data_IF_147760124151
#
_entry.id   IF_147760124151
#
_cell.length_a   1.000
_cell.length_b   1.000
_cell.length_c   1.000
_cell.angle_alpha   90.00
_cell.angle_beta   90.00
_cell.angle_gamma   90.00
#
_symmetry.space_group_name_H-M   'P 1'
#
loop_
_entity.id
_entity.type
_entity.pdbx_description
1 polymer ?
#
# COMPACT_ATOMS: atom_id res chain seq x y z
N UNK A 1 -10.97 23.73 20.64
CA UNK A 1 -11.34 24.11 21.69
C UNK A 1 -12.93 23.20 22.27
N UNK A 2 -13.82 22.56 21.21
CA UNK A 2 -14.90 21.91 21.74
C UNK A 2 -14.37 20.58 22.94
N UNK A 3 -13.74 20.21 22.35
CA UNK A 3 -12.84 18.55 23.00
C UNK A 3 -12.76 19.27 24.28
N UNK A 4 -12.15 20.41 24.06
CA UNK A 4 -11.19 21.22 25.72
C UNK A 4 -12.66 21.71 26.45
N UNK A 5 -13.10 21.80 26.25
CA UNK A 5 -14.50 22.26 26.81
C UNK A 5 -15.13 21.42 27.75
N UNK A 6 -14.74 19.85 27.22
CA UNK A 6 -15.37 18.56 28.08
C UNK A 6 -14.20 17.49 28.53
N UNK A 7 -12.87 18.32 28.90
CA UNK A 7 -11.75 17.54 29.58
C UNK A 7 -12.02 17.53 30.68
N UNK A 8 -13.37 17.73 31.54
CA UNK A 8 -13.36 17.17 32.99
C UNK A 8 -14.10 15.94 33.02
N UNK A 9 -14.49 15.26 31.61
CA UNK A 9 -14.71 13.48 31.90
C UNK A 9 -13.56 12.77 31.87
N UNK A 10 -14.03 12.03 33.36
CA UNK A 10 -13.09 11.19 33.41
C UNK A 10 -13.08 10.21 32.66
N UNK A 11 -11.98 9.14 31.31
CA UNK A 11 -11.84 8.43 30.82
C UNK A 11 -12.36 7.33 31.14
N UNK A 12 -12.28 7.02 32.08
CA UNK A 12 -13.21 5.16 32.85
C UNK A 12 -15.09 5.94 32.81
N UNK A 13 -15.09 6.90 32.98
CA UNK A 13 -16.64 7.44 32.33
C UNK A 13 -16.97 6.95 31.03
N UNK A 14 -15.81 7.64 29.98
CA UNK A 14 -16.11 7.08 28.49
C UNK A 14 -15.88 6.34 28.06
N UNK A 15 -15.15 5.23 28.68
CA UNK A 15 -15.01 4.46 28.39
C UNK A 15 -16.10 3.38 28.86
N UNK A 16 -16.74 3.31 29.76
CA UNK A 16 -18.46 2.83 30.21
C UNK A 16 -19.40 3.30 29.78
N UNK A 17 -19.51 4.43 29.24
CA UNK A 17 -20.50 5.06 28.48
C UNK A 17 -20.59 4.49 26.83
N UNK A 18 -19.49 4.42 26.21
CA UNK A 18 -19.33 3.94 24.74
C UNK A 18 -19.23 2.06 24.67
N UNK A 19 -19.02 1.60 26.21
CA UNK A 19 -18.88 0.44 25.74
C UNK A 19 -17.98 -0.64 24.63
N UNK A 20 -16.41 0.17 24.55
CA UNK A 20 -15.91 -0.84 23.40
C UNK A 20 -15.94 -2.24 23.70
N UNK A 21 -15.70 -3.02 22.39
CA UNK A 21 -14.29 -4.09 23.14
C UNK A 21 -13.23 -3.97 23.56
N UNK A 22 -13.58 -4.69 24.42
CA UNK A 22 -11.80 -4.65 25.51
C UNK A 22 -11.18 -5.93 24.96
N UNK A 23 -10.11 -5.42 24.72
CA UNK A 23 -8.96 -6.14 24.22
C UNK A 23 -7.53 -6.04 25.10
N UNK A 24 -7.27 -7.50 25.05
CA UNK A 24 -5.72 -7.12 25.79
C UNK A 24 -4.54 -6.65 24.89
N UNK A 25 -4.52 -6.55 23.70
CA UNK A 25 -3.79 -6.17 22.51
C UNK A 25 -3.95 -4.56 22.54
N UNK A 26 -4.35 -3.72 22.35
CA UNK A 26 -5.09 -2.61 22.53
C UNK A 26 -5.88 -1.78 22.85
N UNK A 27 -5.85 -0.30 23.65
CA UNK A 27 -6.53 0.48 24.06
C UNK A 27 -7.64 0.53 23.66
N UNK A 28 -8.91 0.48 24.24
CA UNK A 28 -10.58 0.00 23.97
C UNK A 28 -10.64 1.15 22.71
N UNK A 29 -10.11 2.69 22.84
CA UNK A 29 -10.52 3.96 22.21
C UNK A 29 -9.87 4.25 21.25
N UNK A 30 -8.30 4.27 21.87
CA UNK A 30 -7.57 4.89 20.49
C UNK A 30 -6.36 4.34 21.11
N UNK A 31 -5.44 4.04 19.48
CA UNK A 31 -4.13 3.26 19.54
C UNK A 31 -3.27 4.59 19.08
N UNK A 32 -3.16 5.83 18.52
CA UNK A 32 -2.43 7.07 18.22
C UNK A 32 -2.55 8.08 19.72
N UNK A 33 -1.59 8.18 20.15
CA UNK A 33 -1.44 9.41 20.67
C UNK A 33 -0.08 10.60 19.91
N UNK A 34 -0.97 11.86 20.28
CA UNK A 34 -0.38 12.92 20.02
C UNK A 34 -0.17 13.96 21.56
N UNK A 35 0.98 14.24 21.92
CA UNK A 35 1.28 15.41 22.77
C UNK A 35 2.11 16.31 22.58
N UNK A 36 2.03 17.49 22.99
CA UNK A 36 2.39 18.44 22.51
C UNK A 36 2.91 19.35 24.23
N UNK A 37 4.39 19.16 24.16
CA UNK A 37 4.42 20.21 25.21
C UNK A 37 5.28 21.53 24.67
N UNK A 38 4.28 22.60 25.28
CA UNK A 38 4.94 24.00 25.16
C UNK A 38 5.90 24.14 25.89
N UNK A 39 7.28 25.14 25.35
CA UNK A 39 8.31 25.76 26.00
C UNK A 39 7.65 25.50 27.24
N UNK A 40 8.37 24.65 28.20
CA UNK A 40 8.25 25.11 29.77
C UNK A 40 10.01 26.36 29.95
N UNK A 41 9.83 27.61 30.65
CA UNK A 41 10.80 28.19 30.62
C UNK A 41 11.95 27.01 31.21
N UNK A 42 12.81 27.29 30.94
CA UNK A 42 13.86 26.49 31.23
C UNK A 42 14.56 26.94 32.70
N UNK A 43 13.36 26.42 33.49
CA UNK A 43 14.39 26.74 34.70
C UNK A 43 15.74 25.61 34.69
N UNK A 44 16.64 25.57 34.57
CA UNK A 44 17.72 25.15 34.92
C UNK A 44 17.60 25.57 36.43
N UNK A 45 16.52 24.82 37.08
CA UNK A 45 16.86 24.57 38.64
C UNK A 45 18.47 24.72 38.71
N UNK A 46 18.80 26.11 38.86
CA UNK A 46 19.99 25.72 39.40
C UNK A 46 20.32 25.79 41.13
N UNK A 47 20.22 24.71 41.04
CA UNK A 47 19.89 23.96 42.49
C UNK A 47 21.99 24.43 42.89
N UNK A 48 21.91 25.11 43.99
CA UNK A 48 23.66 25.54 44.51
C UNK A 48 24.51 24.27 44.47
N UNK A 49 25.47 24.55 43.73
CA UNK A 49 26.31 22.93 43.90
C UNK A 49 25.77 21.74 43.44
N UNK A 50 24.53 21.72 42.43
CA UNK A 50 24.08 21.09 41.66
C UNK A 50 24.33 21.24 39.84
N UNK A 51 24.64 19.99 39.47
CA UNK A 51 24.42 19.93 37.51
C UNK A 51 23.67 19.04 37.34
N UNK A 52 22.31 19.63 37.00
CA UNK A 52 21.17 18.46 36.59
C UNK A 52 21.58 18.69 34.94
N UNK A 53 21.31 17.12 34.63
CA UNK A 53 21.82 17.40 33.18
C UNK A 53 20.42 16.33 32.66
N UNK A 54 19.90 16.08 31.53
CA UNK A 54 18.34 15.19 31.19
C UNK A 54 19.46 14.46 30.71
N UNK A 55 18.77 12.98 30.94
CA UNK A 55 19.41 11.36 30.43
C UNK A 55 18.19 11.26 30.02
N UNK A 56 18.68 10.99 28.12
CA UNK A 56 17.71 10.00 26.77
C UNK A 56 17.86 8.50 27.54
N UNK A 57 16.27 8.01 28.34
CA UNK A 57 16.80 6.67 28.67
C UNK A 57 15.88 6.44 27.54
N UNK A 58 16.17 5.29 26.75
CA UNK A 58 15.43 4.59 25.67
C UNK A 58 14.33 3.51 26.33
N UNK A 59 13.09 4.14 26.08
CA UNK A 59 11.73 3.59 26.29
C UNK A 59 11.80 1.85 25.82
N UNK A 60 11.78 1.17 26.38
CA UNK A 60 11.83 -0.28 25.76
C UNK A 60 10.36 -0.85 25.67
N UNK A 61 9.10 0.06 26.04
CA UNK A 61 7.62 -0.16 26.04
C UNK A 61 7.04 0.71 25.49
N UNK A 62 6.13 0.80 24.62
CA UNK A 62 5.18 1.59 23.98
C UNK A 62 3.79 1.06 24.44
N UNK A 63 2.96 2.37 25.10
CA UNK A 63 1.51 2.31 25.62
C UNK A 63 0.67 2.21 24.50
N UNK A 64 1.26 2.65 23.09
CA UNK A 64 0.01 2.37 21.99
C UNK A 64 0.98 2.41 21.00
N UNK A 65 -0.36 1.95 20.08
CA UNK A 65 0.93 1.48 18.37
C UNK A 65 1.79 2.93 18.36
N UNK A 66 1.29 4.09 18.10
CA UNK A 66 2.19 4.61 18.04
C UNK A 66 1.40 6.07 18.71
N UNK A 67 3.07 6.67 19.47
CA UNK A 67 3.11 7.82 19.84
C UNK A 67 3.89 8.73 19.45
N UNK A 68 3.32 9.90 19.26
CA UNK A 68 4.11 11.68 18.87
C UNK A 68 4.43 12.24 19.90
N UNK A 69 5.64 12.43 20.30
CA UNK A 69 5.74 13.76 21.49
C UNK A 69 6.46 14.78 20.73
N UNK A 70 5.96 15.89 20.97
CA UNK A 70 6.84 16.65 20.72
C UNK A 70 6.89 18.53 21.56
N UNK A 71 8.02 18.54 21.84
CA UNK A 71 8.63 20.01 22.70
C UNK A 71 8.88 20.66 22.16
N UNK A 72 8.63 22.39 22.64
CA UNK A 72 9.40 23.23 21.92
C UNK A 72 10.54 23.58 23.16
N UNK A 73 12.09 23.69 22.57
CA UNK A 73 13.23 23.89 23.13
C UNK A 73 13.90 25.23 22.43
N UNK A 74 14.68 25.86 23.12
CA UNK A 74 15.49 26.77 22.91
C UNK A 74 15.58 27.18 21.18
N UNK A 75 16.10 25.82 20.98
CA UNK A 75 16.24 26.02 19.81
C UNK A 75 15.49 25.30 18.45
N UNK A 76 14.18 25.25 18.74
CA UNK A 76 13.05 24.97 17.97
C UNK A 76 12.47 23.99 18.68
N UNK A 77 11.98 23.19 17.76
CA UNK A 77 10.86 22.14 18.02
C UNK A 77 11.68 20.44 18.27
N UNK A 78 11.79 19.41 19.56
CA UNK A 78 12.18 18.69 19.09
C UNK A 78 11.29 16.96 18.91
N UNK A 79 10.80 16.20 18.64
CA UNK A 79 10.12 15.54 18.14
C UNK A 79 10.14 14.22 18.18
N UNK A 80 9.96 12.91 19.01
CA UNK A 80 10.49 11.65 19.29
C UNK A 80 8.77 10.44 18.99
N UNK A 81 8.84 9.78 17.93
CA UNK A 81 7.98 8.93 17.47
C UNK A 81 8.64 7.55 18.32
N UNK A 82 7.97 7.41 19.24
CA UNK A 82 7.52 5.82 20.04
C UNK A 82 6.49 4.93 19.24
N UNK A 83 6.36 3.87 18.58
CA UNK A 83 5.90 2.92 18.04
C UNK A 83 6.07 1.39 18.39
N UNK A 84 4.77 0.65 18.29
CA UNK A 84 5.24 -1.18 18.59
C UNK A 84 5.67 -1.73 17.70
N UNK A 85 6.81 -2.12 17.50
CA UNK A 85 7.36 -2.79 16.79
C UNK A 85 6.74 -4.11 16.42
N UNK A 86 6.18 -4.31 17.07
CA UNK A 86 5.28 -6.29 16.26
C UNK A 86 4.58 -5.36 15.46
N UNK A 87 3.86 -4.01 15.08
CA UNK A 87 3.54 -3.47 14.07
C UNK A 87 4.42 -2.29 12.70
N UNK A 88 5.07 -1.67 13.02
CA UNK A 88 6.20 -0.61 12.41
C UNK A 88 7.77 -1.79 12.78
N UNK A 89 7.85 -1.28 11.57
CA UNK A 89 9.74 -1.54 11.83
C UNK A 89 9.85 -0.06 11.55
N UNK A 90 11.22 -0.11 11.77
CA UNK A 90 11.75 1.42 11.89
C UNK A 90 11.85 2.33 10.45
N UNK A 91 11.98 1.68 9.71
CA UNK A 91 11.96 2.08 8.43
C UNK A 91 10.61 2.85 8.24
N UNK A 92 9.41 2.31 8.29
CA UNK A 92 7.93 2.62 8.56
C UNK A 92 8.10 4.03 9.60
N UNK A 93 8.53 3.78 10.91
CA UNK A 93 8.17 4.85 11.59
C UNK A 93 8.88 6.25 11.55
N UNK A 94 10.56 5.56 10.57
CA UNK A 94 10.91 7.29 10.24
C UNK A 94 10.49 7.56 8.51
N UNK A 95 9.96 7.02 8.09
CA UNK A 95 9.23 7.37 6.54
C UNK A 95 7.87 8.27 7.58
N UNK A 96 7.26 8.03 8.47
CA UNK A 96 6.01 8.31 9.07
C UNK A 96 6.86 9.70 9.75
N UNK A 97 7.59 9.87 10.40
CA UNK A 97 8.36 11.36 10.53
C UNK A 97 8.61 12.32 9.63
N UNK A 98 9.19 11.84 9.07
CA UNK A 98 9.41 12.63 7.78
C UNK A 98 8.24 13.13 6.68
N UNK A 99 6.87 12.21 6.94
CA UNK A 99 6.31 12.91 6.50
C UNK A 99 5.36 14.17 7.22
N UNK A 100 5.09 13.88 8.73
CA UNK A 100 5.19 14.78 9.47
C UNK A 100 5.65 16.33 9.40
N UNK A 101 7.12 15.96 9.59
CA UNK A 101 8.15 17.26 9.20
C UNK A 101 8.00 17.79 8.04
N UNK A 102 7.51 17.28 6.65
CA UNK A 102 7.36 18.07 5.51
C UNK A 102 5.74 18.60 5.34
N UNK A 103 4.91 18.02 5.77
CA UNK A 103 3.47 18.74 6.60
C UNK A 103 3.72 19.85 7.33
N UNK A 104 4.26 20.04 8.39
CA UNK A 104 4.94 21.20 9.07
C UNK A 104 5.81 21.73 8.34
N UNK A 105 6.61 21.79 7.95
CA UNK A 105 7.34 22.56 7.05
C UNK A 105 6.53 23.62 5.49
N UNK A 106 5.37 22.60 4.69
CA UNK A 106 4.43 22.91 3.83
C UNK A 106 3.39 24.25 4.43
N UNK A 107 2.93 23.64 5.58
CA UNK A 107 2.13 24.64 6.79
C UNK A 107 2.74 25.98 6.66
N UNK A 108 4.12 26.08 7.33
CA UNK A 108 4.80 26.93 7.69
C UNK A 108 4.85 28.17 6.53
N UNK A 109 5.36 27.60 5.20
CA UNK A 109 5.64 28.28 4.13
C UNK A 109 4.70 28.88 3.53
N UNK A 110 3.43 28.02 3.68
CA UNK A 110 2.09 28.43 3.27
C UNK A 110 0.95 28.08 4.45
N UNK A 111 0.61 28.96 5.44
CA UNK A 111 -0.51 29.14 6.12
C UNK A 111 -1.46 28.75 6.11
N UNK A 112 -2.36 29.78 4.69
CA UNK A 112 -3.32 29.68 3.96
C UNK A 112 -4.27 28.51 3.67
N UNK A 113 -3.19 27.58 3.10
CA UNK A 113 -2.96 26.42 2.30
C UNK A 113 -3.85 25.40 3.07
N UNK A 114 -5.25 24.43 2.46
CA UNK A 114 -5.83 23.59 3.02
C UNK A 114 -5.27 22.23 3.58
N UNK A 115 -5.39 21.82 4.67
CA UNK A 115 -4.55 20.60 4.91
C UNK A 115 -4.33 19.37 3.98
N UNK A 116 -5.47 18.94 3.18
CA UNK A 116 -5.60 18.24 2.39
C UNK A 116 -4.47 18.63 1.11
N UNK A 117 -3.96 19.64 0.71
CA UNK A 117 -3.38 20.42 -0.48
C UNK A 117 -1.95 20.02 0.14
N UNK A 118 -1.49 20.12 1.33
CA UNK A 118 -0.22 20.26 1.86
C UNK A 118 0.91 19.05 1.55
N UNK A 119 1.52 19.15 0.91
CA UNK A 119 2.90 18.00 0.54
C UNK A 119 3.33 17.10 1.86
N UNK A 120 3.03 16.00 1.47
CA UNK A 120 3.38 14.98 2.62
C UNK A 120 4.74 14.28 2.25
N UNK A 121 4.73 14.31 1.07
CA UNK A 121 6.04 13.70 0.06
C UNK A 121 6.94 13.71 -0.34
N UNK A 122 8.28 13.32 -0.20
CA UNK A 122 9.65 14.29 -0.43
C UNK A 122 9.67 14.29 -1.55
N UNK A 123 10.38 14.98 -2.85
CA UNK A 123 10.63 14.80 -4.50
C UNK A 123 10.82 13.18 -4.34
N UNK A 124 11.99 12.78 -3.68
CA UNK A 124 12.36 11.69 -4.04
C UNK A 124 11.45 10.51 -3.63
N UNK A 125 10.78 10.43 -3.14
CA UNK A 125 9.39 9.59 -2.55
C UNK A 125 8.46 9.75 -3.63
N UNK A 126 8.29 10.95 -3.83
CA UNK A 126 7.07 10.99 -5.15
C UNK A 126 7.54 10.70 -6.53
N UNK A 127 9.00 10.72 -6.59
CA UNK A 127 9.59 10.16 -7.62
C UNK A 127 9.50 9.01 -7.68
N UNK A 128 9.33 8.20 -6.64
CA UNK A 128 9.89 6.58 -6.59
C UNK A 128 7.97 5.82 -7.01
N UNK A 129 7.23 6.86 -6.20
CA UNK A 129 5.79 6.26 -6.06
C UNK A 129 5.02 6.35 -7.51
N UNK A 130 5.63 7.59 -8.19
CA UNK A 130 4.69 8.29 -9.48
C UNK A 130 5.46 7.19 -10.61
N UNK A 131 6.71 7.68 -10.61
CA UNK A 131 7.43 6.58 -12.07
C UNK A 131 8.34 5.36 -11.57
N UNK A 132 9.10 5.36 -10.67
CA UNK A 132 10.27 4.17 -10.70
C UNK A 132 9.22 2.64 -10.38
N UNK A 133 8.38 2.88 -9.64
CA UNK A 133 7.48 1.28 -9.35
C UNK A 133 6.37 1.35 -10.54
N UNK A 134 6.73 2.45 -11.25
CA UNK A 134 4.97 2.15 -12.51
C UNK A 134 6.15 2.24 -13.70
N UNK A 135 7.45 2.17 -13.60
CA UNK A 135 8.20 1.45 -14.84
C UNK A 135 8.42 0.34 -14.90
N UNK A 136 6.61 -0.20 -15.53
CA UNK A 136 6.60 -1.44 -16.13
C UNK A 136 6.49 -1.58 -17.82
N UNK A 137 6.58 -0.38 -18.31
CA UNK A 137 6.83 -0.77 -19.61
C UNK A 137 8.23 -2.34 -20.27
N UNK A 138 7.60 -3.16 -20.71
CA UNK A 138 7.98 -3.89 -21.29
C UNK A 138 8.16 -4.36 -22.67
N UNK A 139 9.38 -4.38 -23.59
CA UNK A 139 9.17 -4.45 -25.43
C UNK A 139 8.19 -5.61 -25.08
N UNK A 140 7.06 -5.82 -26.32
CA UNK A 140 6.38 -6.84 -26.52
C UNK A 140 6.22 -6.91 -28.34
N UNK A 141 5.97 -8.10 -28.64
CA UNK A 141 5.79 -8.13 -30.56
C UNK A 141 4.56 -7.38 -30.48
N UNK A 142 4.60 -5.94 -31.00
CA UNK A 142 4.11 -4.88 -31.56
C UNK A 142 3.23 -5.51 -32.89
N UNK A 143 1.72 -5.48 -33.35
CA UNK A 143 1.55 -5.45 -35.03
C UNK A 143 1.69 -7.32 -34.78
N UNK A 144 1.29 -7.94 -33.71
CA UNK A 144 1.08 -9.63 -33.46
C UNK A 144 0.28 -10.11 -32.67
N UNK A 145 -0.92 -10.38 -33.27
CA UNK A 145 -1.95 -10.96 -32.81
C UNK A 145 -1.53 -12.51 -31.73
N UNK A 146 -2.56 -12.70 -30.71
CA UNK A 146 -2.27 -13.84 -30.04
C UNK A 146 -2.21 -14.89 -30.78
N UNK A 147 -3.00 -15.27 -31.44
CA UNK A 147 -3.48 -16.35 -32.19
C UNK A 147 -1.72 -16.78 -33.41
N UNK A 148 -1.18 -15.40 -33.78
CA UNK A 148 -0.05 -15.58 -34.63
C UNK A 148 1.16 -16.03 -33.82
N UNK A 149 1.42 -15.45 -32.47
CA UNK A 149 2.48 -15.90 -31.45
C UNK A 149 2.16 -17.77 -31.58
N UNK A 150 1.30 -18.21 -31.35
CA UNK A 150 0.50 -19.73 -30.65
C UNK A 150 1.02 -20.07 -32.06
N UNK A 151 0.80 -19.97 -33.57
CA UNK A 151 1.12 -20.04 -34.72
C UNK A 151 2.65 -20.51 -34.54
N UNK A 152 3.57 -19.24 -34.40
CA UNK A 152 5.01 -19.10 -34.27
C UNK A 152 5.63 -20.70 -33.70
N UNK A 153 4.81 -20.62 -32.41
CA UNK A 153 5.26 -21.55 -31.06
C UNK A 153 4.94 -23.22 -32.00
N UNK A 154 3.71 -23.49 -32.74
CA UNK A 154 3.34 -24.48 -33.31
C UNK A 154 4.48 -24.62 -34.10
N UNK A 155 5.23 -23.85 -34.71
CA UNK A 155 6.04 -24.24 -35.93
C UNK A 155 7.27 -24.42 -35.42
N UNK A 156 7.41 -23.36 -34.57
CA UNK A 156 9.33 -23.70 -33.31
C UNK A 156 9.46 -25.39 -32.59
N UNK A 157 8.17 -25.85 -32.02
CA UNK A 157 7.93 -27.04 -30.96
C UNK A 157 6.26 -27.51 -31.10
N UNK A 158 6.21 -28.09 -32.05
CA UNK A 158 5.17 -28.72 -32.60
C UNK A 158 4.67 -29.82 -31.58
N UNK A 159 5.66 -30.45 -31.40
CA UNK A 159 5.41 -31.86 -30.53
C UNK A 159 5.67 -31.54 -29.29
N UNK A 160 5.72 -30.11 -28.30
CA UNK A 160 5.72 -29.68 -26.73
C UNK A 160 4.41 -29.65 -26.69
N UNK A 161 4.24 -30.16 -25.53
CA UNK A 161 2.52 -30.16 -24.83
C UNK A 161 2.56 -28.56 -24.43
N UNK A 162 0.77 -28.07 -25.31
CA UNK A 162 0.73 -26.89 -25.06
C UNK A 162 -0.10 -26.69 -24.07
N UNK A 163 -1.26 -27.61 -23.83
CA UNK A 163 -2.72 -27.61 -22.90
C UNK A 163 -2.41 -29.05 -22.04
N UNK A 164 -2.73 -29.10 -20.91
CA UNK A 164 -2.89 -30.23 -20.41
C UNK A 164 -4.29 -29.77 -19.24
N UNK A 165 -5.47 -30.82 -19.50
CA UNK A 165 -6.28 -30.88 -18.65
C UNK A 165 -6.83 -32.03 -18.28
N UNK A 166 -6.72 -32.56 -17.04
CA UNK A 166 -6.63 -33.97 -16.16
C UNK A 166 -5.57 -34.66 -16.84
N UNK A 167 -5.99 -35.20 -16.92
CA UNK A 167 -4.95 -36.84 -17.75
C UNK A 167 -4.53 -36.76 -19.33
N UNK A 168 -5.35 -35.50 -20.02
CA UNK A 168 -5.56 -35.63 -21.06
C UNK A 168 -4.26 -33.94 -21.24
N UNK A 169 -3.36 -34.22 -22.41
CA UNK A 169 -2.54 -33.67 -22.72
C UNK A 169 -2.36 -33.40 -24.38
N UNK A 170 -2.48 -32.15 -24.82
CA UNK A 170 -2.44 -31.80 -26.78
C UNK A 170 -1.43 -31.24 -26.60
N UNK A 171 -0.55 -31.32 -27.55
CA UNK A 171 0.79 -30.71 -28.15
C UNK A 171 0.05 -29.54 -29.38
N UNK A 172 1.36 -28.82 -28.78
CA UNK A 172 1.60 -27.38 -30.29
C UNK A 172 0.36 -27.88 -31.31
N UNK A 173 0.86 -28.58 -31.99
CA UNK A 173 0.38 -29.35 -33.35
C UNK A 173 -0.86 -29.45 -33.34
N UNK A 174 -1.47 -30.58 -32.27
CA UNK A 174 -2.97 -31.11 -32.00
C UNK A 174 -3.84 -29.87 -31.63
N UNK A 175 -3.56 -29.00 -31.19
CA UNK A 175 -4.12 -28.16 -30.53
C UNK A 175 -4.69 -26.90 -31.71
N UNK A 176 -3.50 -26.55 -32.35
CA UNK A 176 -3.76 -26.24 -34.13
C UNK A 176 -4.42 -26.56 -34.47
N UNK A 177 -4.23 -27.46 -35.24
CA UNK A 177 -5.09 -28.69 -35.74
C UNK A 177 -6.78 -28.02 -35.42
N UNK A 178 -6.67 -28.67 -34.32
CA UNK A 178 -8.24 -28.79 -33.63
C UNK A 178 -8.75 -26.91 -33.26
N UNK A 179 -7.80 -26.06 -33.10
CA UNK A 179 -8.46 -24.75 -33.74
C UNK A 179 -8.92 -24.27 -35.14
N UNK A 180 -7.89 -24.76 -35.83
CA UNK A 180 -8.02 -24.67 -37.37
C UNK A 180 -8.75 -24.81 -37.95
N UNK A 181 -9.49 -26.53 -37.79
CA UNK A 181 -10.53 -27.54 -38.13
C UNK A 181 -12.15 -26.51 -37.87
N UNK A 182 -11.97 -26.05 -36.29
CA UNK A 182 -13.41 -25.40 -35.85
C UNK A 182 -13.48 -23.99 -36.26
N UNK A 183 -12.12 -23.57 -36.44
CA UNK A 183 -12.02 -21.71 -37.58
C UNK A 183 -12.93 -21.93 -38.62
N UNK A 184 -12.39 -23.33 -39.69
CA UNK A 184 -13.32 -23.55 -41.00
C UNK A 184 -14.83 -23.93 -40.87
N UNK A 185 -14.54 -24.41 -39.76
CA UNK A 185 -16.43 -24.66 -40.29
C UNK A 185 -17.16 -23.59 -39.61
N UNK A 186 -16.82 -22.35 -38.51
CA UNK A 186 -17.17 -20.57 -38.10
C UNK A 186 -16.90 -19.99 -39.71
N UNK A 187 -16.14 -20.16 -40.09
CA UNK A 187 -16.65 -19.27 -41.37
C UNK A 187 -17.18 -20.17 -42.45
N UNK A 188 -17.63 -21.40 -42.64
CA UNK A 188 -18.40 -22.05 -43.37
C UNK A 188 -19.88 -21.50 -43.07
N UNK A 189 -19.94 -21.07 -41.68
CA UNK A 189 -21.21 -20.89 -41.14
C UNK A 189 -21.40 -19.34 -41.38
N UNK A 190 -20.75 -18.36 -41.72
CA UNK A 190 -20.80 -17.13 -42.35
C UNK A 190 -19.88 -16.33 -41.36
N UNK A 191 -19.25 -16.46 -39.85
CA UNK A 191 -18.62 -15.74 -39.24
C UNK A 191 -17.33 -15.39 -40.14
N UNK A 192 -17.17 -13.86 -39.98
CA UNK A 192 -15.99 -13.11 -40.54
C UNK A 192 -15.36 -12.23 -39.88
N UNK A 193 -14.41 -11.60 -40.12
CA UNK A 193 -13.53 -10.14 -39.43
C UNK A 193 -15.07 -9.24 -38.77
N UNK A 194 -14.62 -8.88 -36.89
CA UNK A 194 -15.23 -8.51 -36.13
C UNK A 194 -16.86 -9.20 -35.70
N UNK A 195 -16.97 -10.41 -36.01
CA UNK A 195 -18.46 -11.02 -35.59
C UNK A 195 -18.17 -11.39 -34.30
N UNK A 196 -19.33 -11.61 -33.68
CA UNK A 196 -19.52 -12.20 -32.28
C UNK A 196 -19.48 -13.65 -32.01
N UNK A 197 -18.55 -14.58 -31.55
CA UNK A 197 -19.17 -15.48 -31.32
C UNK A 197 -19.44 -16.06 -29.64
N UNK A 198 -19.89 -16.33 -29.59
CA UNK A 198 -20.64 -16.81 -27.98
C UNK A 198 -20.15 -18.24 -27.76
N UNK A 199 -18.97 -18.09 -26.98
CA UNK A 199 -18.19 -19.64 -26.25
C UNK A 199 -18.98 -20.13 -24.92
N UNK A 200 -20.13 -21.29 -24.79
CA UNK A 200 -20.81 -21.62 -23.91
C UNK A 200 -20.56 -22.91 -23.41
N UNK A 201 -18.70 -23.24 -22.97
CA UNK A 201 -18.67 -24.54 -22.57
C UNK A 201 -17.72 -24.32 -21.39
N UNK A 202 -17.58 -25.43 -20.47
CA UNK A 202 -16.89 -25.66 -19.34
C UNK A 202 -15.81 -25.70 -19.06
N UNK A 203 -14.98 -25.35 -18.63
CA UNK A 203 -13.34 -25.29 -18.40
C UNK A 203 -12.68 -26.74 -18.72
N UNK A 204 -12.41 -26.43 -19.89
CA UNK A 204 -11.86 -27.60 -20.54
C UNK A 204 -11.34 -27.32 -22.10
N UNK A 205 -10.58 -29.05 -22.13
CA UNK A 205 -9.44 -28.41 -23.54
C UNK A 205 -10.53 -27.47 -25.05
N UNK A 206 -11.62 -28.18 -25.12
CA UNK A 206 -12.11 -27.36 -26.14
C UNK A 206 -13.03 -25.61 -26.01
N UNK A 207 -12.59 -25.29 -24.50
CA UNK A 207 -12.89 -24.19 -24.44
C UNK A 207 -11.41 -23.29 -24.97
N UNK A 208 -10.06 -23.65 -24.95
CA UNK A 208 -9.15 -22.86 -24.94
C UNK A 208 -9.19 -23.53 -26.77
N UNK A 209 -9.86 -24.53 -27.42
CA UNK A 209 -10.13 -25.03 -29.50
C UNK A 209 -10.81 -23.57 -29.59
N UNK A 210 -11.75 -23.44 -28.49
CA UNK A 210 -12.88 -22.39 -29.25
C UNK A 210 -12.30 -20.65 -29.23
N UNK A 211 -11.36 -20.62 -28.19
CA UNK A 211 -10.55 -19.42 -27.95
C UNK A 211 -9.85 -18.87 -28.85
N UNK A 212 -9.35 -20.04 -29.71
CA UNK A 212 -8.56 -20.01 -31.00
C UNK A 212 -8.55 -20.11 -32.30
N UNK A 213 -10.03 -20.30 -32.06
CA UNK A 213 -10.78 -20.68 -33.39
C UNK A 213 -10.96 -19.26 -34.20
#
# INVERSE_FOLDING_TARGET
>A
LEAQAHQDLPFEQLVEALQPERSLSHNPLFQVMFNHQAKTPSAEQQLPGLRVASLELETQSAQFDLSLDTQETGDGLWASLTYATDLFNTATASRMLGHWLNLLRAAVANPAMALQDLATLDATERQQLLYQWNATERAYPQGQWVHQLIEAQVLAQPDAPALRFGDVSLSYAELNRRANRLAHRLIEAGVGPDALVGLAVERSIEMVVGLLA
#
